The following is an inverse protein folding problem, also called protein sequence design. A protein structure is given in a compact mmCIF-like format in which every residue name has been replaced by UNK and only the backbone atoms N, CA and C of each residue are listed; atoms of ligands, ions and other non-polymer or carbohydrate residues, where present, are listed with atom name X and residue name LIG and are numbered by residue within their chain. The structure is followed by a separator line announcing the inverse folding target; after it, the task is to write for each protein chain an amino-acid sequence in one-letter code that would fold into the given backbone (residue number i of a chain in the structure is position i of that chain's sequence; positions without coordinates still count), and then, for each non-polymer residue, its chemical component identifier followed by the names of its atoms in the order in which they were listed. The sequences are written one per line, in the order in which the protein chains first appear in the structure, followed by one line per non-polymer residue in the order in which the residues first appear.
data_IF_597154331063
#
_entry.id   IF_597154331063
#
_cell.length_a   1.000
_cell.length_b   1.000
_cell.length_c   1.000
_cell.angle_alpha   90.00
_cell.angle_beta   90.00
_cell.angle_gamma   90.00
#
_symmetry.space_group_name_H-M   'P 1'
#
loop_
_entity.id
_entity.type
_entity.pdbx_description
1 polymer ?
#
# COMPACT_ATOMS: atom_id res chain seq x y z
N UNK A 1 66.56 -22.57 -6.72
CA UNK A 1 64.99 -22.33 -7.08
C UNK A 1 64.39 -21.04 -6.81
N UNK A 2 64.41 -20.08 -7.70
CA UNK A 2 64.18 -18.95 -7.82
C UNK A 2 62.63 -18.41 -7.66
N UNK A 3 62.01 -18.74 -6.47
CA UNK A 3 60.28 -18.07 -6.32
C UNK A 3 60.35 -16.53 -6.89
N UNK A 4 59.30 -16.70 -7.95
CA UNK A 4 59.21 -15.16 -8.85
C UNK A 4 57.69 -15.10 -8.45
N UNK A 5 58.50 -13.98 -7.25
CA UNK A 5 57.03 -13.21 -6.25
C UNK A 5 56.06 -12.59 -7.47
N UNK A 6 55.17 -13.13 -7.50
CA UNK A 6 53.71 -12.26 -8.25
C UNK A 6 53.79 -10.87 -8.27
N UNK A 7 54.06 -9.97 -9.40
CA UNK A 7 54.63 -8.64 -9.29
C UNK A 7 52.66 -8.30 -8.98
N UNK A 8 53.08 -7.08 -8.10
CA UNK A 8 51.52 -6.44 -7.71
C UNK A 8 50.72 -5.90 -8.30
N UNK A 9 51.63 -5.21 -10.24
CA UNK A 9 50.53 -4.96 -10.84
C UNK A 9 49.95 -5.90 -11.20
N UNK A 10 50.18 -7.36 -11.49
CA UNK A 10 49.15 -8.30 -12.10
C UNK A 10 47.70 -8.67 -11.14
N UNK A 11 48.63 -8.59 -9.53
CA UNK A 11 47.00 -9.06 -8.42
C UNK A 11 46.34 -7.81 -8.67
N UNK A 12 46.65 -6.43 -9.52
CA UNK A 12 45.27 -5.42 -9.38
C UNK A 12 44.49 -5.76 -10.32
N UNK A 13 44.65 -6.62 -11.10
CA UNK A 13 43.64 -6.56 -12.29
C UNK A 13 42.44 -8.00 -11.97
N UNK A 14 43.12 -9.24 -11.33
CA UNK A 14 42.47 -10.02 -10.90
C UNK A 14 41.73 -9.62 -9.53
N UNK A 15 42.18 -8.74 -7.98
CA UNK A 15 40.99 -8.51 -7.48
C UNK A 15 39.82 -7.50 -7.92
N UNK A 16 40.40 -6.98 -9.32
CA UNK A 16 38.82 -6.29 -9.90
C UNK A 16 38.19 -7.19 -10.77
N UNK A 17 38.58 -8.45 -10.89
CA UNK A 17 37.75 -9.39 -11.39
C UNK A 17 36.88 -9.95 -10.56
N UNK A 18 37.48 -10.38 -9.30
CA UNK A 18 36.73 -11.00 -8.23
C UNK A 18 35.54 -10.01 -7.63
N UNK A 19 36.06 -8.84 -7.37
CA UNK A 19 34.76 -7.92 -6.92
C UNK A 19 33.48 -7.86 -8.09
N UNK A 20 34.30 -7.65 -9.42
CA UNK A 20 33.15 -7.48 -10.35
C UNK A 20 31.54 -8.92 -10.73
N UNK A 21 32.67 -9.85 -9.81
CA UNK A 21 31.71 -11.74 -9.83
C UNK A 21 30.51 -10.78 -8.42
N UNK A 22 31.35 -10.54 -7.68
CA UNK A 22 30.92 -10.31 -6.42
C UNK A 22 29.67 -9.20 -5.97
N UNK A 23 30.26 -8.15 -6.99
CA UNK A 23 29.26 -6.92 -7.39
C UNK A 23 27.65 -6.90 -8.01
N UNK A 24 27.59 -8.29 -9.08
CA UNK A 24 26.85 -8.87 -9.44
C UNK A 24 25.46 -9.09 -8.74
N UNK A 25 25.89 -9.87 -7.68
CA UNK A 25 24.63 -10.28 -6.69
C UNK A 25 24.38 -9.47 -5.71
N UNK A 26 25.24 -8.59 -5.24
CA UNK A 26 25.23 -7.35 -4.42
C UNK A 26 24.26 -6.20 -4.82
N UNK A 27 24.38 -5.89 -6.47
CA UNK A 27 23.81 -4.81 -6.86
C UNK A 27 22.13 -5.20 -7.28
N UNK A 28 21.91 -6.54 -7.68
CA UNK A 28 21.29 -7.37 -7.81
C UNK A 28 20.10 -7.28 -6.36
N UNK A 29 20.88 -7.75 -5.19
CA UNK A 29 20.01 -7.12 -3.13
C UNK A 29 19.80 -5.87 -3.19
N UNK A 30 20.97 -5.29 -3.70
CA UNK A 30 20.18 -3.40 -3.17
C UNK A 30 19.08 -3.08 -3.94
N UNK A 31 19.37 -3.42 -5.30
CA UNK A 31 17.62 -3.17 -6.33
C UNK A 31 16.86 -3.70 -5.86
N UNK A 32 16.63 -4.86 -5.19
CA UNK A 32 15.71 -5.68 -4.75
C UNK A 32 14.93 -5.33 -3.32
N UNK A 33 15.98 -4.84 -2.42
CA UNK A 33 15.94 -4.11 -1.31
C UNK A 33 15.08 -2.55 -1.35
N UNK A 34 15.62 -1.64 -2.71
CA UNK A 34 15.19 -0.76 -2.67
C UNK A 34 13.44 -0.97 -3.36
N UNK A 35 13.08 -1.91 -4.14
CA UNK A 35 12.00 -1.89 -4.50
C UNK A 35 11.13 -2.40 -3.85
N UNK A 36 11.15 -3.44 -2.92
CA UNK A 36 10.76 -3.61 -1.82
C UNK A 36 10.52 -2.61 -0.58
N UNK A 37 11.08 -2.11 -0.18
CA UNK A 37 10.90 -0.61 0.62
C UNK A 37 10.11 0.47 0.03
N UNK A 38 9.98 0.54 -1.18
CA UNK A 38 9.35 1.02 -1.61
C UNK A 38 8.03 0.82 -1.58
N UNK A 39 7.65 -0.57 -2.30
CA UNK A 39 6.23 -1.06 -2.50
C UNK A 39 5.62 -1.43 -0.76
N UNK A 40 6.76 -1.63 0.00
CA UNK A 40 5.81 -1.93 1.94
C UNK A 40 5.87 0.08 2.21
N UNK A 41 6.75 1.00 1.74
CA UNK A 41 5.98 2.25 2.30
C UNK A 41 5.01 2.86 1.34
N UNK A 42 4.80 2.42 0.35
CA UNK A 42 2.98 1.94 -0.44
C UNK A 42 1.88 1.92 0.39
N UNK A 43 2.22 0.66 0.36
CA UNK A 43 1.00 -0.51 0.89
C UNK A 43 0.60 0.09 2.44
N UNK A 44 1.76 0.82 3.41
CA UNK A 44 1.66 1.61 4.70
C UNK A 44 1.14 2.63 4.71
N UNK A 45 1.21 3.20 3.66
CA UNK A 45 0.69 4.60 3.24
C UNK A 45 -0.97 4.69 2.96
N UNK A 46 -1.20 3.52 2.35
CA UNK A 46 -2.32 3.35 2.02
C UNK A 46 -3.16 3.28 3.12
N UNK A 47 -2.36 1.76 4.12
CA UNK A 47 -3.55 0.70 5.05
C UNK A 47 -3.39 2.38 6.06
N UNK A 48 -2.51 3.15 6.24
CA UNK A 48 -3.14 4.17 7.23
C UNK A 48 -4.26 5.01 6.55
N UNK A 49 -4.10 5.38 5.63
CA UNK A 49 -5.18 6.41 5.37
C UNK A 49 -6.36 5.54 4.97
N UNK A 50 -6.62 4.68 5.16
CA UNK A 50 -7.42 3.51 5.22
C UNK A 50 -8.28 3.64 6.57
N UNK A 51 -7.23 3.38 7.30
CA UNK A 51 -7.76 3.57 8.66
C UNK A 51 -8.18 4.65 9.46
N UNK A 52 -7.69 5.64 8.99
CA UNK A 52 -8.42 7.24 9.11
C UNK A 52 -9.82 7.20 8.83
N UNK A 53 -9.68 7.19 7.61
CA UNK A 53 -11.16 7.24 6.76
C UNK A 53 -12.38 6.63 7.42
N UNK A 54 -12.09 5.15 7.52
CA UNK A 54 -12.70 3.97 8.12
C UNK A 54 -13.36 4.92 9.47
N UNK A 55 -12.13 5.46 10.46
CA UNK A 55 -12.65 5.61 11.66
C UNK A 55 -13.21 7.27 11.52
N UNK A 56 -12.86 7.96 10.66
CA UNK A 56 -14.09 9.04 10.44
C UNK A 56 -15.27 8.84 10.19
N UNK A 57 -15.77 7.37 9.38
CA UNK A 57 -16.95 7.26 8.74
C UNK A 57 -17.65 6.72 9.91
N UNK A 58 -16.68 6.22 10.52
CA UNK A 58 -17.33 5.17 12.39
C UNK A 58 -18.46 6.34 12.97
N UNK A 59 -17.68 7.64 12.74
CA UNK A 59 -18.00 8.67 14.31
C UNK A 59 -20.20 8.83 13.45
N UNK A 60 -19.81 8.55 12.07
CA UNK A 60 -21.33 8.96 11.69
C UNK A 60 -22.35 8.04 11.28
N UNK A 61 -23.52 8.26 11.08
CA UNK A 61 -24.04 7.41 10.81
C UNK A 61 -24.55 7.29 9.12
N UNK A 62 -24.61 6.70 8.30
CA UNK A 62 -24.76 6.69 7.06
C UNK A 62 -25.95 7.15 6.62
N UNK A 63 -27.08 7.23 7.45
CA UNK A 63 -28.60 7.68 7.17
C UNK A 63 -28.66 8.96 7.35
N UNK A 64 -27.60 9.82 7.96
CA UNK A 64 -27.83 11.27 8.28
C UNK A 64 -27.12 12.23 6.62
N UNK A 65 -27.83 12.82 6.23
CA UNK A 65 -27.32 13.83 4.88
C UNK A 65 -26.43 14.57 5.12
N UNK A 66 -25.41 14.83 6.24
CA UNK A 66 -24.14 14.84 6.63
C UNK A 66 -22.85 13.94 6.60
N UNK A 67 -23.16 12.39 6.03
CA UNK A 67 -22.36 12.00 6.27
C UNK A 67 -21.11 11.70 4.72
N UNK A 68 -19.60 11.98 5.43
CA UNK A 68 -18.69 12.77 5.24
C UNK A 68 -18.12 11.71 3.50
N UNK A 69 -19.09 11.05 2.75
CA UNK A 69 -18.62 10.32 1.82
C UNK A 69 -17.18 10.64 1.09
N UNK A 70 -17.65 11.87 0.09
CA UNK A 70 -16.50 12.46 -0.12
C UNK A 70 -14.68 12.76 0.47
N UNK A 71 -15.36 13.63 1.85
CA UNK A 71 -14.40 13.89 2.68
C UNK A 71 -13.27 12.30 2.63
N UNK A 72 -14.27 11.26 2.94
CA UNK A 72 -13.38 9.81 3.62
C UNK A 72 -12.58 9.87 2.40
N UNK A 73 -13.32 9.78 0.88
CA UNK A 73 -12.32 9.14 -0.44
C UNK A 73 -10.90 9.99 -0.79
N UNK A 74 -11.55 11.47 -0.15
CA UNK A 74 -10.57 12.98 -0.30
C UNK A 74 -8.80 12.06 1.04
N UNK A 75 -9.85 11.60 1.91
CA UNK A 75 -8.54 11.36 3.04
C UNK A 75 -7.61 10.57 2.85
N UNK A 76 -8.31 9.01 2.04
CA UNK A 76 -7.56 8.10 1.31
C UNK A 76 -6.70 9.12 0.35
N UNK A 77 -7.40 9.43 -0.20
CA UNK A 77 -6.24 9.99 -1.97
C UNK A 77 -5.04 10.74 -0.91
N UNK A 78 -5.40 11.74 -0.56
CA UNK A 78 -4.77 12.87 -0.45
C UNK A 78 -4.53 13.07 1.12
N UNK A 79 -4.76 12.49 1.83
CA UNK A 79 -4.70 12.89 3.35
C UNK A 79 -4.87 13.83 3.89
N UNK A 80 -6.15 14.54 3.25
CA UNK A 80 -7.03 15.77 3.91
C UNK A 80 -8.32 15.76 3.11
N UNK A 81 -9.45 16.26 3.62
CA UNK A 81 -10.57 15.67 3.24
C UNK A 81 -11.23 16.91 2.21
N UNK A 82 -10.34 17.94 1.72
CA UNK A 82 -10.59 18.77 0.61
C UNK A 82 -9.94 18.42 -0.85
N UNK A 83 -9.08 17.35 -0.99
CA UNK A 83 -8.71 16.44 -2.23
C UNK A 83 -7.41 17.40 -2.48
N UNK A 84 -6.90 18.20 -1.62
CA UNK A 84 -5.88 19.12 -2.18
C UNK A 84 -4.33 18.53 -2.20
N UNK A 85 -3.87 19.26 -2.95
CA UNK A 85 -2.31 18.84 -3.15
C UNK A 85 -2.15 17.39 -3.96
N UNK A 86 -0.68 16.96 -4.33
CA UNK A 86 -0.39 15.80 -4.64
C UNK A 86 -1.08 14.55 -3.90
N UNK A 87 -1.34 13.56 -4.50
CA UNK A 87 -1.95 11.97 -4.04
C UNK A 87 -0.93 11.66 -3.09
N UNK A 88 -1.25 10.97 -1.59
CA UNK A 88 -0.05 10.42 -0.82
C UNK A 88 0.65 9.38 -1.85
N UNK A 89 -0.19 8.79 -2.02
CA UNK A 89 0.83 7.88 -3.18
C UNK A 89 0.92 8.21 -4.98
N UNK A 90 1.73 8.14 -5.86
CA UNK A 90 1.17 7.62 -6.81
C UNK A 90 0.62 7.00 -7.74
N UNK A 91 -0.22 7.51 -8.62
CA UNK A 91 -1.11 6.46 -8.93
C UNK A 91 -2.10 6.51 -8.54
N UNK A 92 -2.67 7.06 -7.04
CA UNK A 92 -3.79 6.53 -6.36
C UNK A 92 -4.55 7.77 -6.51
N UNK A 93 -5.91 6.82 -6.86
CA UNK A 93 -7.37 7.79 -6.96
C UNK A 93 -8.51 7.74 -6.00
N UNK A 94 -8.88 9.16 -6.43
CA UNK A 94 -10.43 8.55 -5.25
C UNK A 94 -11.82 7.52 -5.94
N UNK A 95 -11.41 7.19 -7.29
CA UNK A 95 -12.28 5.95 -7.68
C UNK A 95 -11.91 4.92 -7.06
N UNK A 96 -10.42 4.78 -6.66
CA UNK A 96 -10.06 3.45 -6.11
C UNK A 96 -10.57 2.80 -5.28
N UNK A 97 -11.46 4.00 -4.43
CA UNK A 97 -11.66 4.12 -3.02
C UNK A 97 -12.98 3.51 -2.92
N UNK A 98 -13.85 2.29 -2.14
CA UNK A 98 -14.99 1.85 -2.13
C UNK A 98 -14.94 1.77 -0.99
N UNK A 99 -16.45 2.28 -0.70
CA UNK A 99 -16.77 2.48 1.00
C UNK A 99 -18.13 1.62 1.17
N UNK A 100 -17.93 0.85 1.85
CA UNK A 100 -19.07 -0.25 1.93
C UNK A 100 -19.27 -0.01 3.46
N UNK A 101 -20.87 0.33 3.85
CA UNK A 101 -21.66 0.30 4.85
C UNK A 101 -23.20 -0.27 4.62
N UNK A 102 -24.12 0.69 5.79
CA UNK A 102 -25.25 0.01 5.46
C UNK A 102 -26.27 0.69 4.28
N UNK A 103 -25.51 1.65 3.68
CA UNK A 103 -26.56 2.21 2.45
C UNK A 103 -25.62 1.72 1.20
N UNK A 104 -24.08 2.40 1.62
CA UNK A 104 -23.31 1.80 0.17
C UNK A 104 -22.39 0.46 0.04
N UNK A 105 -23.44 -0.18 -0.69
CA UNK A 105 -23.16 -1.33 -0.96
C UNK A 105 -22.51 -1.89 -2.55
N UNK A 106 -21.90 -1.04 -3.51
CA UNK A 106 -21.57 -1.06 -4.63
C UNK A 106 -20.00 -1.59 -4.43
N UNK A 107 -19.87 -2.82 -5.12
CA UNK A 107 -18.26 -3.30 -4.97
C UNK A 107 -18.14 -3.88 -3.57
N UNK A 108 -18.97 -4.16 -2.83
CA UNK A 108 -18.96 -4.53 -1.58
C UNK A 108 -19.32 -6.23 -1.46
N UNK A 109 -18.32 -6.58 -0.29
CA UNK A 109 -18.71 -8.62 -0.46
C UNK A 109 -19.22 -8.21 1.36
N UNK A 110 -20.48 -8.63 1.69
CA UNK A 110 -20.59 -9.14 2.75
C UNK A 110 -21.80 -8.46 3.24
N UNK A 111 -21.87 -8.12 4.88
CA UNK A 111 -22.93 -7.75 5.52
C UNK A 111 -22.56 -6.27 6.33
N UNK A 112 -23.38 -5.73 6.24
CA UNK A 112 -22.84 -4.38 6.86
C UNK A 112 -23.95 -3.54 7.97
N UNK A 113 -25.00 -4.14 7.77
CA UNK A 113 -25.97 -3.62 8.55
C UNK A 113 -26.83 -4.90 9.43
N UNK A 114 -26.60 -4.54 10.70
CA UNK A 114 -27.06 -5.60 11.94
C UNK A 114 -26.49 -6.93 12.17
N UNK A 115 -25.01 -6.51 11.92
CA UNK A 115 -24.19 -7.80 11.55
C UNK A 115 -23.83 -8.02 13.13
N UNK A 116 -24.49 -9.80 13.25
CA UNK A 116 -24.66 -10.15 14.42
C UNK A 116 -22.88 -10.44 14.99
N UNK A 117 -22.95 -10.12 16.23
CA UNK A 117 -21.70 -9.76 17.29
C UNK A 117 -21.70 -10.97 18.07
N UNK A 118 -22.88 -12.50 18.38
CA UNK A 118 -23.38 -13.39 19.03
C UNK A 118 -24.28 -14.09 18.79
N UNK A 119 -24.44 -15.54 19.19
CA UNK A 119 -25.34 -16.33 18.89
C UNK A 119 -26.56 -15.80 18.89
N UNK A 120 -26.79 -15.39 20.35
CA UNK A 120 -27.96 -14.70 21.42
C UNK A 120 -28.61 -13.62 20.72
N UNK A 121 -28.18 -12.73 19.18
CA UNK A 121 -28.83 -11.87 18.24
C UNK A 121 -28.16 -10.40 18.16
N UNK A 122 -27.30 -10.14 19.15
CA UNK A 122 -27.03 -8.94 19.51
C UNK A 122 -26.01 -8.45 18.09
N UNK A 123 -26.72 -7.34 18.01
CA UNK A 123 -26.19 -6.94 16.29
C UNK A 123 -25.50 -5.19 16.63
N UNK A 124 -24.45 -5.66 15.53
CA UNK A 124 -24.04 -3.75 15.18
C UNK A 124 -23.76 -3.55 14.09
N UNK A 125 -23.88 -2.06 13.46
CA UNK A 125 -23.58 -1.94 11.95
C UNK A 125 -21.89 -1.40 12.02
N UNK A 126 -21.23 -1.56 10.31
CA UNK A 126 -19.59 -1.60 10.63
C UNK A 126 -19.69 -0.85 9.37
N UNK A 127 -18.73 -0.40 9.03
CA UNK A 127 -18.37 0.35 7.79
C UNK A 127 -16.76 -0.41 7.50
N UNK A 128 -16.99 -0.55 6.15
CA UNK A 128 -15.35 -0.97 5.12
C UNK A 128 -15.00 0.04 4.52
N UNK A 129 -14.03 0.67 4.48
CA UNK A 129 -12.79 1.57 3.55
C UNK A 129 -12.05 0.93 2.95
N UNK A 130 -12.08 0.59 1.65
CA UNK A 130 -11.51 -0.52 0.86
C UNK A 130 -10.60 0.52 -0.48
N UNK A 131 -9.03 0.58 -0.71
CA UNK A 131 -8.63 0.50 -1.74
C UNK A 131 -8.17 -0.66 -2.58
N UNK A 132 -9.10 -0.58 -3.61
CA UNK A 132 -8.90 -1.55 -5.01
C UNK A 132 -8.18 -1.39 -6.42
N UNK A 133 -7.36 -2.11 -6.45
CA UNK A 133 -7.08 -1.81 -7.87
C UNK A 133 -5.76 -0.54 -8.04
N UNK A 134 -4.86 -0.79 -6.67
CA UNK A 134 -3.69 -0.11 -6.87
C UNK A 134 -2.63 -0.86 -7.37
N UNK A 135 -1.82 0.14 -8.57
CA UNK A 135 -0.96 -0.71 -8.95
C UNK A 135 0.11 0.03 -8.51
N UNK A 136 0.85 -0.82 -7.76
CA UNK A 136 2.60 -0.63 -7.75
C UNK A 136 3.40 0.39 -8.71
N UNK A 137 3.70 1.46 -7.99
CA UNK A 137 4.69 2.34 -9.20
C UNK A 137 6.05 2.11 -8.64
N UNK A 138 6.62 1.63 -9.26
CA UNK A 138 8.20 1.15 -9.72
C UNK A 138 9.29 2.57 -9.40
N UNK A 139 10.03 2.18 -8.83
CA UNK A 139 11.48 3.60 -8.54
C UNK A 139 12.71 3.33 -9.96
N UNK A 140 13.07 2.14 -9.94
CA UNK A 140 14.48 1.58 -10.89
C UNK A 140 13.96 1.31 -12.41
N UNK A 141 12.89 0.48 -12.52
CA UNK A 141 12.70 -0.38 -13.29
C UNK A 141 13.06 -1.71 -13.78
N UNK A 142 13.99 -2.10 -12.46
CA UNK A 142 14.69 -3.33 -13.58
C UNK A 142 14.41 -4.39 -13.28
N UNK A 143 13.50 -4.75 -12.37
CA UNK A 143 12.11 -6.08 -12.28
C UNK A 143 11.04 -6.01 -13.08
N UNK A 144 11.30 -5.12 -14.34
CA UNK A 144 10.06 -4.60 -14.80
C UNK A 144 8.63 -4.91 -13.89
N UNK A 145 8.21 -4.41 -13.04
CA UNK A 145 7.37 -4.93 -12.20
C UNK A 145 5.68 -3.71 -12.32
N UNK A 146 5.80 -3.36 -13.39
CA UNK A 146 5.09 -2.17 -14.09
C UNK A 146 3.41 -2.67 -13.99
N UNK A 147 3.24 -3.76 -14.06
CA UNK A 147 1.88 -4.34 -13.81
C UNK A 147 1.19 -5.13 -12.55
N UNK A 148 2.22 -5.13 -11.29
CA UNK A 148 1.82 -5.53 -9.86
C UNK A 148 0.94 -4.66 -9.34
N UNK A 149 -0.34 -5.22 -9.18
CA UNK A 149 -1.69 -5.00 -8.48
C UNK A 149 -1.52 -5.45 -7.30
N UNK A 150 -1.77 -4.36 -6.02
CA UNK A 150 -1.69 -4.52 -4.41
C UNK A 150 -3.05 -5.54 -4.13
N UNK A 151 -3.38 -6.42 -3.77
CA UNK A 151 -4.61 -6.79 -2.98
C UNK A 151 -5.68 -5.87 -2.71
N UNK A 152 -6.91 -5.76 -2.51
CA UNK A 152 -7.45 -4.98 -2.06
C UNK A 152 -7.05 -4.62 -0.50
N UNK A 153 -6.72 -3.15 -0.34
CA UNK A 153 -6.48 -2.80 1.55
C UNK A 153 -7.49 -2.53 2.29
N UNK A 154 -8.05 -3.05 3.12
CA UNK A 154 -9.34 -2.49 3.78
C UNK A 154 -9.07 -2.52 4.91
N UNK A 155 -9.94 -1.87 5.65
CA UNK A 155 -9.73 -1.47 7.35
C UNK A 155 -12.05 -1.49 7.64
N UNK A 156 -12.20 -2.40 8.64
CA UNK A 156 -13.69 -2.34 9.28
C UNK A 156 -13.78 -2.19 10.46
N UNK A 157 -14.54 -0.70 10.73
CA UNK A 157 -14.92 0.01 12.03
C UNK A 157 -16.13 -0.88 12.53
N UNK A 158 -16.71 -0.32 13.88
CA UNK A 158 -18.13 -0.31 14.29
C UNK A 158 -18.59 0.84 13.62
N UNK A 159 -19.47 1.04 13.38
CA UNK A 159 -20.30 1.98 13.08
C UNK A 159 -21.44 2.57 14.13
N UNK A 160 -21.97 4.15 14.77
CA UNK A 160 -23.13 4.25 15.18
C UNK A 160 -23.94 4.56 14.60
#
# INVERSE_FOLDING_TARGET
MRKKGLSIRRMRGAVAVEFAFLAIPLTLLLLGIAEFGNAYYQYNTIDKSVRDAARMLSAYSPLQADYPVAAAQCLVAYGNTGCSGSPLVGGLKTSMVVICDQVNTTGCTGNFKNVQTDPSGDTINIVQVKVTGYGYSQITGFFNLGGLIFGDISCVMRQI
#
